data_IF_649297007926
#
_entry.id   IF_649297007926
#
_cell.length_a   1.000
_cell.length_b   1.000
_cell.length_c   1.000
_cell.angle_alpha   90.00
_cell.angle_beta   90.00
_cell.angle_gamma   90.00
#
_symmetry.space_group_name_H-M   'P 1'
#
loop_
_entity.id
_entity.type
_entity.pdbx_description
1 polymer ?
#
# COMPACT_ATOMS: atom_id res chain seq x y z
N UNK A 1 10.28 -9.47 -10.57
CA UNK A 1 9.87 -8.01 -10.06
C UNK A 1 9.24 -6.94 -11.47
N UNK A 2 9.58 -6.94 -12.11
CA UNK A 2 8.54 -6.23 -13.67
C UNK A 2 7.39 -7.10 -13.79
N UNK A 3 7.64 -8.54 -14.03
CA UNK A 3 6.30 -9.54 -14.35
C UNK A 3 5.71 -9.83 -13.58
N UNK A 4 5.93 -9.60 -12.12
CA UNK A 4 4.68 -9.06 -10.65
C UNK A 4 4.09 -7.92 -10.94
N UNK A 5 4.65 -6.98 -11.64
CA UNK A 5 3.88 -5.47 -11.55
C UNK A 5 3.09 -5.61 -12.58
N UNK A 6 3.74 -6.50 -13.70
CA UNK A 6 3.05 -6.57 -15.23
C UNK A 6 1.43 -7.44 -14.74
N UNK A 7 1.27 -8.15 -13.47
CA UNK A 7 0.49 -8.76 -13.32
C UNK A 7 -0.41 -8.10 -12.46
N UNK A 8 -2.00 -8.01 -12.42
CA UNK A 8 -2.76 -7.67 -11.41
C UNK A 8 -2.62 -7.58 -10.34
N UNK A 9 -2.52 -6.80 -9.24
CA UNK A 9 -2.88 -6.95 -7.69
C UNK A 9 -3.59 -7.91 -7.20
N UNK A 10 -2.75 -8.47 -6.02
CA UNK A 10 -3.37 -9.55 -5.54
C UNK A 10 -4.22 -8.80 -4.67
N UNK A 11 -4.43 -7.84 -4.42
CA UNK A 11 -5.50 -7.36 -3.59
C UNK A 11 -5.15 -5.61 -3.71
N UNK A 12 -5.84 -5.19 -3.76
CA UNK A 12 -6.44 -3.20 -3.91
C UNK A 12 -7.43 -2.88 -2.70
N UNK A 13 -7.46 -1.96 -2.11
CA UNK A 13 -7.63 -0.54 -1.20
C UNK A 13 -8.03 0.28 -1.49
N UNK A 14 -9.06 1.04 -0.95
CA UNK A 14 -9.69 2.51 -0.77
C UNK A 14 -8.63 3.01 0.17
N UNK A 15 -7.54 3.94 0.04
CA UNK A 15 -6.80 4.23 0.90
C UNK A 15 -7.95 5.58 1.80
N UNK A 16 -8.13 5.92 3.06
CA UNK A 16 -8.15 6.31 4.06
C UNK A 16 -7.38 8.40 3.59
N UNK A 17 -6.15 8.24 2.78
CA UNK A 17 -5.85 9.26 2.21
C UNK A 17 -6.53 9.95 1.39
N UNK A 18 -7.64 10.66 1.59
CA UNK A 18 -8.77 11.92 0.88
C UNK A 18 -8.32 13.35 0.71
N UNK A 19 -7.02 13.45 -0.28
CA UNK A 19 -6.96 14.91 -0.43
C UNK A 19 -8.00 14.96 -0.73
N UNK A 20 -8.28 16.22 0.09
CA UNK A 20 -9.82 16.87 0.35
C UNK A 20 -10.52 17.80 -0.62
N UNK A 21 -10.11 17.38 -1.85
CA UNK A 21 -10.21 17.99 -3.38
C UNK A 21 -10.79 16.87 -4.26
N UNK A 22 -9.82 15.47 -4.36
CA UNK A 22 -8.86 14.80 -4.95
C UNK A 22 -9.83 13.59 -4.89
N UNK A 23 -9.88 12.35 -6.28
CA UNK A 23 -10.22 10.79 -6.42
C UNK A 23 -9.91 9.96 -5.34
N UNK A 24 -10.44 9.49 -4.70
CA UNK A 24 -10.40 7.95 -4.14
C UNK A 24 -9.02 7.21 -4.58
N UNK A 25 -8.07 7.22 -3.51
CA UNK A 25 -6.44 7.22 -3.98
C UNK A 25 -6.42 5.30 -3.78
N UNK A 26 -5.96 4.55 -3.86
CA UNK A 26 -6.16 2.95 -3.75
C UNK A 26 -4.52 2.36 -3.52
N UNK A 27 -4.47 2.00 -2.29
CA UNK A 27 -3.40 0.66 -1.95
C UNK A 27 -3.22 -0.50 -3.20
N UNK A 28 -2.44 -0.70 -4.22
CA UNK A 28 -2.34 -2.08 -4.75
C UNK A 28 -1.22 -2.90 -4.25
N UNK A 29 -1.16 -3.91 -3.87
CA UNK A 29 -0.61 -4.83 -2.88
C UNK A 29 -0.15 -5.74 -4.26
N UNK A 30 1.37 -6.57 -4.22
CA UNK A 30 1.56 -7.72 -4.91
C UNK A 30 2.87 -8.70 -3.76
N UNK A 31 2.84 -9.54 -3.70
CA UNK A 31 3.40 -10.27 -3.15
C UNK A 31 4.45 -11.41 -4.10
N UNK A 32 6.08 -11.00 -3.97
CA UNK A 32 6.83 -12.16 -4.54
C UNK A 32 7.04 -12.80 -3.57
N UNK A 33 7.67 -14.29 -3.66
CA UNK A 33 7.93 -15.36 -2.34
C UNK A 33 9.04 -14.53 -1.66
N UNK A 34 9.41 -13.62 -1.25
CA UNK A 34 10.10 -13.17 -0.39
C UNK A 34 10.10 -11.29 -0.27
N UNK A 35 9.50 -10.75 -0.73
CA UNK A 35 8.81 -9.35 -0.65
C UNK A 35 7.29 -9.38 -1.08
N UNK A 36 6.93 -8.19 -0.01
CA UNK A 36 5.74 -7.07 -0.33
C UNK A 36 6.49 -6.03 -1.46
N UNK A 37 5.58 -6.32 -2.79
CA UNK A 37 5.47 -4.74 -2.95
C UNK A 37 3.93 -3.75 -2.86
N UNK A 38 4.01 -3.04 -2.56
CA UNK A 38 3.22 -1.75 -2.12
C UNK A 38 3.27 -0.24 -3.30
N UNK A 39 2.11 -0.31 -3.97
CA UNK A 39 1.91 1.12 -4.53
C UNK A 39 1.11 1.87 -3.95
N UNK A 40 1.01 3.42 -3.26
CA UNK A 40 -0.36 3.48 -1.90
C UNK A 40 -0.17 5.05 -2.13
N UNK A 41 -0.53 5.67 -1.74
CA UNK A 41 -0.65 7.43 -1.34
C UNK A 41 0.52 7.31 -0.72
N UNK A 42 1.24 8.78 -0.31
CA UNK A 42 2.01 8.79 0.40
C UNK A 42 2.47 10.18 0.67
N UNK A 43 1.74 11.11 1.38
CA UNK A 43 1.52 12.38 2.29
C UNK A 43 3.08 12.78 1.94
N UNK A 44 3.18 14.11 1.56
CA UNK A 44 4.15 14.69 1.78
C UNK A 44 3.95 16.13 2.31
N UNK A 45 4.66 16.28 3.76
CA UNK A 45 4.81 17.48 5.04
C UNK A 45 5.72 18.45 4.39
N UNK A 46 6.31 18.84 2.72
CA UNK A 46 7.06 19.87 2.37
C UNK A 46 6.62 20.95 2.21
N UNK A 47 7.60 21.75 2.65
CA UNK A 47 7.21 23.52 2.61
C UNK A 47 5.96 24.12 1.87
N UNK A 48 5.42 23.67 0.51
CA UNK A 48 4.68 23.66 -0.37
C UNK A 48 3.36 22.99 0.35
N UNK A 49 2.90 22.83 1.09
CA UNK A 49 1.73 22.36 1.58
C UNK A 49 1.25 20.60 1.63
N UNK A 50 0.31 19.94 1.77
CA UNK A 50 -0.01 18.86 1.55
C UNK A 50 0.06 18.01 0.24
N UNK A 51 1.12 17.49 -0.52
CA UNK A 51 1.14 16.78 -1.54
C UNK A 51 0.95 15.52 -1.06
N UNK A 52 0.13 14.83 -2.39
CA UNK A 52 0.23 13.04 -2.01
C UNK A 52 0.90 12.85 -3.11
N UNK A 53 1.53 12.02 -3.25
CA UNK A 53 2.65 11.47 -3.87
C UNK A 53 1.99 10.07 -4.42
N UNK A 54 2.12 9.31 -5.26
CA UNK A 54 2.14 7.81 -5.40
C UNK A 54 3.89 6.94 -4.86
N UNK A 55 3.82 6.61 -3.74
CA UNK A 55 5.26 5.88 -3.32
C UNK A 55 5.24 3.92 -3.76
N UNK A 56 6.23 3.60 -4.46
CA UNK A 56 6.25 2.09 -4.69
C UNK A 56 7.11 1.95 -3.61
N UNK A 57 6.41 0.82 -2.35
CA UNK A 57 7.83 0.21 -1.83
C UNK A 57 7.79 -0.88 -1.74
N UNK A 58 9.20 -1.60 -1.07
CA UNK A 58 9.62 -2.77 -1.41
C UNK A 58 10.10 -3.26 -0.38
N UNK A 59 9.48 -4.24 0.41
CA UNK A 59 10.17 -4.69 1.67
C UNK A 59 9.76 -5.77 1.62
N UNK A 60 10.93 -7.00 2.68
CA UNK A 60 11.25 -8.17 3.24
C UNK A 60 9.46 -8.55 3.59
N UNK A 61 9.14 -10.01 3.41
CA UNK A 61 7.79 -10.63 4.02
C UNK A 61 7.95 -10.55 5.51
N UNK A 62 9.14 -10.54 5.91
CA UNK A 62 9.65 -11.03 7.50
C UNK A 62 9.28 -9.51 8.19
N UNK A 63 8.94 -8.44 7.49
CA UNK A 63 8.53 -7.47 8.37
C UNK A 63 7.12 -7.29 9.04
N UNK A 64 6.09 -8.08 8.69
CA UNK A 64 5.09 -8.55 9.34
C UNK A 64 4.58 -10.15 9.01
N UNK A 65 3.67 -10.13 9.71
CA UNK A 65 2.94 -12.12 9.07
C UNK A 65 2.41 -12.05 7.99
N UNK A 66 2.17 -13.11 7.67
CA UNK A 66 1.18 -12.95 6.20
C UNK A 66 0.18 -11.99 5.88
N UNK A 67 -0.20 -12.18 4.64
CA UNK A 67 -1.07 -11.02 4.10
C UNK A 67 -2.59 -11.82 4.94
N UNK A 68 -2.86 -10.98 5.27
CA UNK A 68 -4.57 -11.04 5.85
C UNK A 68 -5.09 -11.36 5.01
N UNK A 69 -6.51 -12.45 5.58
CA UNK A 69 -7.21 -12.98 4.22
C UNK A 69 -8.01 -11.93 3.91
N UNK A 70 -8.85 -12.00 2.51
CA UNK A 70 -9.50 -10.89 2.19
C UNK A 70 -11.06 -11.14 3.05
N UNK A 71 -11.51 -9.86 2.57
CA UNK A 71 -12.92 -9.64 3.46
C UNK A 71 -12.73 -8.45 4.18
N UNK A 72 -13.90 -7.79 4.26
CA UNK A 72 -13.97 -6.43 5.05
C UNK A 72 -14.03 -6.68 6.65
N UNK A 73 -14.18 -7.88 7.13
CA UNK A 73 -13.79 -7.89 8.63
C UNK A 73 -12.09 -8.09 9.02
N UNK A 74 -11.48 -8.07 7.86
CA UNK A 74 -9.99 -8.12 7.46
C UNK A 74 -9.42 -6.79 7.58
N UNK A 75 -10.06 -5.65 6.91
CA UNK A 75 -9.89 -4.43 6.56
C UNK A 75 -8.48 -3.76 7.23
N UNK A 76 -9.20 -3.43 8.58
CA UNK A 76 -7.93 -3.10 9.60
C UNK A 76 -6.94 -3.86 10.12
N UNK A 77 -6.77 -5.15 9.60
CA UNK A 77 -5.80 -5.75 9.50
C UNK A 77 -4.89 -5.20 8.32
N UNK A 78 -5.35 -5.57 7.31
CA UNK A 78 -4.83 -5.06 5.73
C UNK A 78 -4.27 -3.87 6.00
N UNK A 79 -4.65 -2.79 6.84
CA UNK A 79 -4.19 -1.34 6.71
C UNK A 79 -3.18 -1.10 7.70
N UNK A 80 -2.96 -1.99 8.61
CA UNK A 80 -2.12 -2.66 9.94
C UNK A 80 -0.78 -2.81 8.97
N UNK A 81 -1.05 -3.92 8.06
CA UNK A 81 0.26 -4.85 7.20
C UNK A 81 0.84 -4.04 6.22
N UNK A 82 -0.12 -2.83 5.73
CA UNK A 82 0.37 -1.90 4.67
C UNK A 82 1.63 -1.25 5.49
N UNK A 83 0.60 -0.47 6.48
CA UNK A 83 1.91 0.24 7.23
C UNK A 83 2.92 -0.10 7.70
N UNK A 84 3.18 -1.18 8.11
CA UNK A 84 4.33 -2.31 8.60
C UNK A 84 5.18 -2.55 7.46
N UNK A 85 4.96 -2.03 6.33
CA UNK A 85 5.54 -2.24 4.84
C UNK A 85 6.21 -0.95 4.50
N UNK A 86 5.14 0.17 4.46
CA UNK A 86 5.66 1.44 3.75
C UNK A 86 5.66 2.61 4.83
N UNK A 87 5.96 2.50 6.61
CA UNK A 87 6.43 3.49 7.40
C UNK A 87 7.97 2.98 7.42
N UNK A 88 8.76 2.42 6.48
CA UNK A 88 10.12 2.62 6.50
C UNK A 88 10.38 3.22 5.30
#
# INVERSE_FOLDING_TARGET
MTETLGAGPERTLVSDHTVGFGLALTHRIWRTPTHALILGPSADAGPYGYLTHLRLSQTPLSCAPGLPPAGAEHEEALKTWITAHTDR
#
